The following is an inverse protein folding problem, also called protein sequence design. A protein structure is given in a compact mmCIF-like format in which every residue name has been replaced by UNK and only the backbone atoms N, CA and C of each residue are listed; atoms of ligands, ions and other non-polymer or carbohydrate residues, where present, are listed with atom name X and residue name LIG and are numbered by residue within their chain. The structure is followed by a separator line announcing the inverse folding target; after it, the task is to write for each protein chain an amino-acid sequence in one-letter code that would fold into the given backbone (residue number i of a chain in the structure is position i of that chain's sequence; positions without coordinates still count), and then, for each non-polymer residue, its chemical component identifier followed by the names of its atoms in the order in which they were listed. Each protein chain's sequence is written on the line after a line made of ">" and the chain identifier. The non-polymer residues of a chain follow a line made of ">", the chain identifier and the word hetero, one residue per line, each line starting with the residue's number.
data_IF_387292585055
#
_entry.id   IF_387292585055
#
_cell.length_a   1.000
_cell.length_b   1.000
_cell.length_c   1.000
_cell.angle_alpha   90.00
_cell.angle_beta   90.00
_cell.angle_gamma   90.00
#
_symmetry.space_group_name_H-M   'P 1'
#
loop_
_entity.id
_entity.type
_entity.pdbx_description
1 polymer ?
#
# COMPACT_ATOMS: atom_id res chain seq x y z
N UNK A 1 -18.98 13.93 -52.06
CA UNK A 1 -19.84 13.99 -50.75
C UNK A 1 -19.76 12.72 -49.97
N UNK A 2 -18.97 12.99 -48.85
CA UNK A 2 -18.96 12.72 -47.41
C UNK A 2 -18.43 14.00 -46.92
N UNK A 3 -19.14 15.16 -45.75
CA UNK A 3 -19.76 14.51 -44.78
C UNK A 3 -18.78 14.66 -43.63
N UNK A 4 -19.06 15.25 -42.44
CA UNK A 4 -19.51 16.66 -42.18
C UNK A 4 -19.43 16.92 -40.63
N UNK A 5 -19.69 18.53 -40.87
CA UNK A 5 -20.44 19.23 -39.29
C UNK A 5 -19.01 18.88 -38.33
N UNK A 6 -18.28 19.62 -37.77
CA UNK A 6 -18.35 21.30 -37.12
C UNK A 6 -18.79 21.16 -35.41
N UNK A 7 -17.41 21.88 -35.11
CA UNK A 7 -17.85 22.93 -34.03
C UNK A 7 -17.62 22.29 -32.54
N UNK A 8 -16.83 23.10 -31.62
CA UNK A 8 -17.06 22.71 -30.20
C UNK A 8 -17.98 23.19 -29.53
N UNK A 9 -18.92 22.25 -28.46
CA UNK A 9 -19.38 22.99 -27.17
C UNK A 9 -19.67 21.66 -25.94
N UNK A 10 -19.42 22.35 -24.81
CA UNK A 10 -19.49 23.12 -23.76
C UNK A 10 -18.46 22.82 -22.59
N UNK A 11 -18.11 23.51 -21.44
CA UNK A 11 -17.05 23.55 -20.37
C UNK A 11 -18.27 23.32 -19.56
N UNK A 12 -18.08 22.76 -18.11
CA UNK A 12 -18.31 22.31 -16.72
C UNK A 12 -19.65 22.29 -16.04
N UNK A 13 -19.69 21.50 -14.69
CA UNK A 13 -20.24 21.58 -13.80
C UNK A 13 -21.69 20.67 -13.57
N UNK A 14 -21.49 19.76 -12.94
CA UNK A 14 -22.73 19.51 -11.59
C UNK A 14 -24.18 18.48 -11.51
N UNK A 15 -23.76 17.52 -11.25
CA UNK A 15 -24.76 16.80 -10.22
C UNK A 15 -25.12 15.51 -10.03
N UNK A 16 -25.13 14.98 -8.68
CA UNK A 16 -25.68 13.70 -8.13
C UNK A 16 -26.27 12.53 -8.93
N UNK A 17 -25.31 11.55 -8.35
CA UNK A 17 -25.66 10.10 -9.08
C UNK A 17 -25.30 9.36 -7.24
N UNK A 18 -25.80 9.09 -6.28
CA UNK A 18 -25.63 8.59 -5.39
C UNK A 18 -25.50 7.12 -5.96
N UNK A 19 -24.34 6.47 -5.51
CA UNK A 19 -24.48 4.94 -6.15
C UNK A 19 -24.18 4.38 -4.96
N UNK A 20 -24.86 3.33 -4.51
CA UNK A 20 -25.24 2.39 -2.97
C UNK A 20 -23.59 2.02 -2.89
N UNK A 21 -23.17 2.47 -1.68
CA UNK A 21 -21.76 1.51 -1.38
C UNK A 21 -22.59 0.05 -1.23
N UNK A 22 -22.49 -0.71 -2.20
CA UNK A 22 -22.57 -1.93 -1.87
C UNK A 22 -21.44 -2.63 -0.94
N UNK A 23 -21.93 -3.25 -0.38
CA UNK A 23 -21.19 -4.03 0.64
C UNK A 23 -20.16 -5.27 0.32
N UNK A 24 -19.54 -4.69 0.15
CA UNK A 24 -18.12 -5.74 -0.66
C UNK A 24 -18.30 -6.94 0.36
N UNK A 25 -18.64 -8.23 -0.26
CA UNK A 25 -17.85 -9.27 0.45
C UNK A 25 -17.14 -9.30 1.76
N UNK A 26 -17.19 -9.72 2.96
CA UNK A 26 -16.42 -9.51 3.73
C UNK A 26 -14.95 -10.99 3.40
N UNK A 27 -14.23 -10.72 2.83
CA UNK A 27 -13.17 -11.37 2.33
C UNK A 27 -12.64 -12.18 3.11
N UNK A 28 -12.19 -13.84 2.92
CA UNK A 28 -11.60 -14.50 3.90
C UNK A 28 -10.80 -13.56 5.08
N UNK A 29 -11.48 -13.98 6.19
CA UNK A 29 -10.24 -13.28 7.42
C UNK A 29 -8.88 -13.20 7.09
N UNK A 30 -8.02 -12.10 6.67
CA UNK A 30 -6.90 -12.00 6.37
C UNK A 30 -6.15 -12.45 7.04
N UNK A 31 -5.48 -13.56 6.52
CA UNK A 31 -4.27 -14.13 7.18
C UNK A 31 -3.03 -13.65 7.63
N UNK A 32 -2.59 -12.51 6.53
CA UNK A 32 -1.83 -11.91 6.93
C UNK A 32 -2.02 -10.49 7.04
N UNK A 33 -1.18 -9.18 7.19
CA UNK A 33 -0.89 -7.98 6.57
C UNK A 33 -1.97 -7.83 5.84
N UNK A 34 -2.84 -6.41 5.24
CA UNK A 34 -2.49 -6.28 3.53
C UNK A 34 -1.42 -5.63 3.01
N UNK A 35 -0.17 -5.47 3.66
CA UNK A 35 1.20 -4.82 3.46
C UNK A 35 2.43 -5.59 3.01
N UNK A 36 1.00 -7.00 3.24
CA UNK A 36 2.48 -8.29 3.05
C UNK A 36 1.94 -8.49 1.06
N UNK A 37 3.28 -8.78 0.39
CA UNK A 37 3.13 -9.08 -1.03
C UNK A 37 2.91 -10.43 -0.98
N UNK A 38 2.44 -10.85 -2.08
CA UNK A 38 1.63 -12.09 -2.63
C UNK A 38 3.18 -12.90 -2.70
N UNK A 39 3.61 -14.31 -2.07
CA UNK A 39 4.42 -15.13 -1.40
C UNK A 39 4.22 -16.55 -2.80
N UNK A 40 5.26 -16.62 -3.01
CA UNK A 40 5.37 -18.16 -3.56
C UNK A 40 5.48 -18.87 -2.82
N UNK A 41 4.74 -20.51 -2.98
CA UNK A 41 4.44 -21.57 -1.81
C UNK A 41 5.92 -22.26 -1.57
N UNK A 42 6.83 -22.02 -2.29
CA UNK A 42 8.27 -22.45 -2.21
C UNK A 42 9.50 -21.65 -1.75
N UNK A 43 9.07 -20.58 -1.01
CA UNK A 43 10.02 -19.46 -0.19
C UNK A 43 9.57 -19.72 1.35
N UNK A 44 10.14 -19.44 2.27
CA UNK A 44 10.03 -19.55 3.46
C UNK A 44 10.19 -18.14 4.08
N UNK A 45 10.69 -17.08 3.88
CA UNK A 45 10.45 -15.62 3.80
C UNK A 45 10.46 -14.88 2.39
N UNK A 46 9.75 -13.78 2.80
CA UNK A 46 10.27 -12.75 1.98
C UNK A 46 11.08 -10.94 3.01
N UNK A 47 12.11 -10.52 2.42
CA UNK A 47 12.36 -9.35 2.34
C UNK A 47 11.68 -8.49 1.51
N UNK A 48 10.97 -7.30 1.70
CA UNK A 48 10.30 -6.55 1.18
C UNK A 48 11.00 -5.33 1.21
N UNK A 49 11.39 -4.23 0.83
CA UNK A 49 12.10 -3.35 0.93
C UNK A 49 10.73 -2.29 0.94
N UNK A 50 10.82 -1.22 1.92
CA UNK A 50 9.87 -0.16 2.43
C UNK A 50 10.23 1.40 1.72
N UNK A 51 9.59 1.27 1.14
CA UNK A 51 9.74 2.94 0.49
C UNK A 51 9.73 4.39 1.19
N UNK A 52 10.08 4.82 0.98
CA UNK A 52 10.61 6.28 1.81
C UNK A 52 9.03 7.34 1.92
N UNK A 53 8.28 7.06 0.62
CA UNK A 53 6.67 7.37 0.92
C UNK A 53 5.94 6.59 1.48
N UNK A 54 6.41 5.79 2.37
CA UNK A 54 5.29 4.29 2.46
C UNK A 54 5.51 5.35 4.33
N UNK A 55 3.97 5.00 4.95
CA UNK A 55 3.65 5.71 6.44
C UNK A 55 4.68 4.71 6.99
N UNK A 56 4.61 3.55 7.27
CA UNK A 56 5.63 2.21 7.76
C UNK A 56 7.04 2.88 7.84
N UNK A 57 7.70 3.67 6.73
CA UNK A 57 8.98 3.33 6.97
C UNK A 57 9.22 4.81 7.72
N UNK A 58 8.17 6.23 7.44
CA UNK A 58 8.52 6.87 8.53
C UNK A 58 8.12 6.73 9.91
N UNK A 59 7.04 5.60 10.42
CA UNK A 59 6.32 5.36 11.90
C UNK A 59 8.38 4.54 12.41
N UNK A 60 8.94 3.55 10.87
CA UNK A 60 10.55 2.96 11.73
C UNK A 60 11.39 3.63 11.88
N UNK A 61 11.59 4.98 11.45
CA UNK A 61 12.62 5.88 11.32
C UNK A 61 12.24 6.37 12.71
N UNK A 62 11.09 7.42 12.77
CA UNK A 62 11.11 8.18 14.04
C UNK A 62 11.09 6.96 14.82
N UNK A 63 10.78 5.76 15.37
CA UNK A 63 11.30 4.92 16.27
C UNK A 63 12.26 4.31 16.18
N UNK A 64 13.10 4.75 15.95
CA UNK A 64 14.69 4.32 15.26
C UNK A 64 15.56 5.81 16.24
N UNK A 65 15.16 6.99 15.66
CA UNK A 65 15.88 7.80 15.77
C UNK A 65 15.11 8.11 17.43
N UNK A 66 14.62 7.69 18.20
CA UNK A 66 13.75 8.40 19.11
C UNK A 66 15.33 7.67 20.32
N UNK A 67 16.09 6.27 19.84
CA UNK A 67 16.80 5.81 21.04
C UNK A 67 18.33 6.45 20.40
N UNK A 68 18.62 6.64 19.30
CA UNK A 68 19.50 6.78 18.59
C UNK A 68 19.86 8.19 17.71
N UNK A 69 21.29 8.47 17.70
CA UNK A 69 20.74 10.00 17.11
C UNK A 69 21.19 10.09 15.57
N UNK A 70 19.93 10.96 15.14
CA UNK A 70 20.29 10.88 13.51
C UNK A 70 21.42 11.49 13.26
N UNK A 71 21.82 12.09 13.72
CA UNK A 71 23.07 13.24 13.13
C UNK A 71 24.57 12.08 13.16
N UNK A 72 24.35 11.27 14.01
CA UNK A 72 25.25 9.78 14.08
C UNK A 72 24.88 8.44 13.32
N UNK A 73 24.02 7.92 13.11
CA UNK A 73 23.43 6.73 12.84
C UNK A 73 22.64 7.39 11.31
N UNK A 74 22.68 6.95 9.91
CA UNK A 74 21.78 7.04 8.87
C UNK A 74 21.79 5.58 8.95
N UNK A 75 20.07 5.45 8.78
CA UNK A 75 19.74 4.25 7.92
C UNK A 75 19.87 4.12 6.46
N UNK A 76 20.34 2.93 6.00
CA UNK A 76 20.67 2.76 4.78
C UNK A 76 19.29 2.47 4.10
N UNK A 77 18.86 1.02 4.76
CA UNK A 77 17.86 0.49 4.01
C UNK A 77 16.72 0.09 4.89
N UNK A 78 15.18 -0.16 5.17
CA UNK A 78 14.30 -0.50 5.82
C UNK A 78 13.81 -1.58 5.11
N UNK A 79 13.99 -2.64 5.43
CA UNK A 79 13.41 -4.22 5.25
C UNK A 79 12.01 -4.50 6.16
N UNK A 80 11.22 -4.94 5.22
CA UNK A 80 9.92 -5.85 5.82
C UNK A 80 9.91 -7.37 5.87
N UNK A 81 10.21 -7.65 6.82
CA UNK A 81 10.37 -9.45 6.72
C UNK A 81 8.74 -9.94 6.85
N UNK A 82 8.33 -10.97 6.15
CA UNK A 82 7.24 -11.45 5.61
C UNK A 82 7.99 -13.01 6.00
N UNK A 83 7.22 -13.48 7.00
CA UNK A 83 7.64 -15.23 7.37
C UNK A 83 6.01 -15.40 7.89
N UNK A 84 5.49 -16.07 7.46
CA UNK A 84 3.98 -16.54 7.26
C UNK A 84 3.88 -17.97 8.40
N UNK A 85 4.78 -18.41 8.27
CA UNK A 85 5.37 -19.45 9.64
C UNK A 85 5.63 -19.28 10.84
N UNK A 86 6.22 -17.70 11.23
CA UNK A 86 6.68 -17.48 12.59
C UNK A 86 5.38 -16.03 12.38
N UNK A 87 4.66 -15.48 12.01
CA UNK A 87 3.42 -14.78 11.92
C UNK A 87 2.19 -15.70 12.14
N UNK A 88 2.23 -17.07 11.49
CA UNK A 88 1.10 -18.10 12.20
C UNK A 88 1.43 -18.53 13.61
N UNK A 89 2.46 -18.37 14.10
CA UNK A 89 2.97 -18.84 15.71
C UNK A 89 3.05 -17.63 16.55
N UNK A 90 2.96 -16.38 16.39
CA UNK A 90 2.83 -15.41 16.97
C UNK A 90 1.80 -14.56 17.05
N UNK A 91 0.55 -15.01 16.03
CA UNK A 91 -0.60 -14.00 16.49
C UNK A 91 -0.98 -14.51 17.77
#
# INVERSE_FOLDING_TARGET
>A
TLGGLSSAFLSSLESSGNQPLSPTPNGPSKVYPETWLPMNTSQDYLQVPVSRDDRSYRTVYSLFHKTVSETKFRILKILRVQNPFLWEKYK
#
